data_IF_341783982313
#
_entry.id   IF_341783982313
#
_cell.length_a   1.000
_cell.length_b   1.000
_cell.length_c   1.000
_cell.angle_alpha   90.00
_cell.angle_beta   90.00
_cell.angle_gamma   90.00
#
_symmetry.space_group_name_H-M   'P 1'
#
loop_
_entity.id
_entity.type
_entity.pdbx_description
1 polymer ?
#
# COMPACT_ATOMS: atom_id res chain seq x y z
N UNK A 1 -4.75 21.17 -0.76
CA UNK A 1 -4.98 20.83 -2.02
C UNK A 1 -5.95 19.73 -2.56
N UNK A 2 -7.08 19.71 -2.77
CA UNK A 2 -8.33 19.40 -2.80
C UNK A 2 -7.96 17.28 -3.62
N UNK A 3 -6.93 18.03 -5.10
CA UNK A 3 -7.37 17.15 -5.65
C UNK A 3 -5.97 15.67 -4.59
N UNK A 4 -5.02 16.25 -4.31
CA UNK A 4 -4.10 15.65 -3.37
C UNK A 4 -5.03 14.89 -2.20
N UNK A 5 -5.38 15.08 -1.27
CA UNK A 5 -6.48 14.70 -0.59
C UNK A 5 -7.35 14.04 -1.05
N UNK A 6 -8.06 14.33 -1.92
CA UNK A 6 -8.89 12.88 -2.79
C UNK A 6 -7.80 11.70 -2.79
N UNK A 7 -7.17 12.08 -3.18
CA UNK A 7 -5.86 11.17 -4.42
C UNK A 7 -5.44 10.15 -3.22
N UNK A 8 -5.07 10.84 -1.84
CA UNK A 8 -4.75 10.17 -0.61
C UNK A 8 -6.00 9.38 0.12
N UNK A 9 -7.09 9.35 0.38
CA UNK A 9 -8.16 9.23 0.73
C UNK A 9 -8.41 7.67 -0.47
N UNK A 10 -8.43 8.24 -1.47
CA UNK A 10 -8.19 6.71 -2.19
C UNK A 10 -7.54 6.28 -2.49
N UNK A 11 -6.00 6.17 -2.75
CA UNK A 11 -4.98 5.30 -1.84
C UNK A 11 -4.78 4.51 -0.76
N UNK A 12 -4.88 5.11 0.03
CA UNK A 12 -5.00 4.86 1.34
C UNK A 12 -5.70 3.05 1.47
N UNK A 13 -7.00 3.23 1.71
CA UNK A 13 -8.26 2.08 1.19
C UNK A 13 -7.70 0.95 0.42
N UNK A 14 -7.06 1.34 -0.90
CA UNK A 14 -6.69 0.51 -1.93
C UNK A 14 -5.27 -0.25 -1.56
N UNK A 15 -4.20 0.88 -1.28
CA UNK A 15 -2.99 0.10 -0.44
C UNK A 15 -3.00 -1.28 0.29
N UNK A 16 -3.88 -0.58 1.33
CA UNK A 16 -4.00 -1.77 2.44
C UNK A 16 -4.62 -2.85 2.06
N UNK A 17 -5.99 -2.90 1.42
CA UNK A 17 -6.88 -3.62 0.69
C UNK A 17 -5.55 -4.67 -0.09
N UNK A 18 -4.46 -3.93 -0.60
CA UNK A 18 -3.73 -4.87 -1.27
C UNK A 18 -2.49 -5.60 -0.65
N UNK A 19 -2.02 -5.04 0.15
CA UNK A 19 -1.34 -5.47 1.24
C UNK A 19 -1.64 -6.83 1.65
N UNK A 20 -3.04 -6.82 2.02
CA UNK A 20 -4.22 -7.57 2.89
C UNK A 20 -4.59 -9.00 1.88
N UNK A 21 -4.41 -8.93 0.93
CA UNK A 21 -4.68 -9.99 -0.39
C UNK A 21 -3.02 -10.62 -0.18
N UNK A 22 -1.88 -9.93 -0.40
CA UNK A 22 -0.73 -10.62 -0.92
C UNK A 22 0.28 -10.88 0.69
N UNK A 23 -0.62 -10.49 1.99
CA UNK A 23 -0.23 -10.80 3.28
C UNK A 23 0.95 -9.94 3.65
N UNK A 24 1.22 -8.51 3.47
CA UNK A 24 1.95 -7.66 3.56
C UNK A 24 3.53 -8.27 2.47
N UNK A 25 3.15 -8.72 1.70
CA UNK A 25 4.31 -8.66 0.78
C UNK A 25 4.64 -7.43 0.16
N UNK A 26 5.45 -6.64 0.10
CA UNK A 26 5.69 -5.27 -0.50
C UNK A 26 5.75 -5.57 -2.06
N UNK A 27 6.77 -6.59 -2.16
CA UNK A 27 7.12 -7.09 -3.47
C UNK A 27 5.80 -7.45 -4.12
N UNK A 28 5.40 -8.78 -4.01
CA UNK A 28 4.21 -8.95 -4.75
C UNK A 28 3.25 -8.36 -4.85
N UNK A 29 2.90 -7.09 -3.47
CA UNK A 29 1.75 -6.15 -3.42
C UNK A 29 2.23 -5.52 -5.07
N UNK A 30 3.80 -4.54 -5.31
CA UNK A 30 3.72 -3.89 -5.79
C UNK A 30 3.25 -4.43 -7.65
N UNK A 31 3.84 -5.80 -7.50
CA UNK A 31 3.41 -6.82 -8.57
C UNK A 31 1.90 -6.31 -9.16
N UNK A 32 1.17 -6.71 -8.03
CA UNK A 32 -0.55 -6.58 -8.19
C UNK A 32 -0.82 -5.46 -8.61
N UNK A 33 -0.42 -4.39 -8.29
CA UNK A 33 -0.80 -3.50 -8.30
C UNK A 33 0.05 -2.16 -9.77
N UNK A 34 1.22 -3.17 -10.13
CA UNK A 34 1.83 -2.96 -11.17
C UNK A 34 2.80 -1.65 -11.02
N UNK A 35 2.90 -1.06 -9.86
CA UNK A 35 4.19 -0.31 -9.82
C UNK A 35 4.91 -0.86 -9.01
N UNK A 36 6.51 0.05 -9.00
CA UNK A 36 7.35 -0.17 -8.47
C UNK A 36 7.95 -0.35 -7.25
N UNK A 37 8.59 -1.27 -6.63
CA UNK A 37 8.45 -1.60 -5.30
C UNK A 37 8.88 -0.40 -4.76
N UNK A 38 10.08 0.32 -4.95
CA UNK A 38 10.31 1.80 -4.49
C UNK A 38 9.19 2.52 -4.62
N UNK A 39 8.31 3.01 -5.58
CA UNK A 39 6.93 3.87 -5.06
C UNK A 39 6.19 3.33 -4.43
N UNK A 40 5.80 1.83 -4.25
CA UNK A 40 4.74 1.50 -3.38
C UNK A 40 5.63 1.73 -1.90
N UNK A 41 6.66 1.54 -1.54
CA UNK A 41 7.13 1.64 -0.46
C UNK A 41 7.32 3.24 -0.06
N UNK A 42 7.15 4.54 -0.69
CA UNK A 42 7.18 5.40 -0.16
C UNK A 42 5.51 5.93 -0.36
N UNK A 43 5.32 5.39 -0.81
CA UNK A 43 3.39 6.05 -0.51
C UNK A 43 3.06 5.11 0.91
N UNK A 44 3.59 4.24 1.06
CA UNK A 44 3.14 3.45 2.21
C UNK A 44 3.84 4.32 3.32
N UNK A 45 4.98 4.72 3.30
CA UNK A 45 5.49 5.94 4.43
C UNK A 45 4.86 7.29 4.41
N UNK A 46 4.41 7.51 3.23
CA UNK A 46 3.56 8.72 3.59
C UNK A 46 2.14 8.80 3.56
N UNK A 47 1.41 6.97 3.36
CA UNK A 47 0.06 7.36 4.20
C UNK A 47 0.13 6.84 5.51
N UNK A 48 1.71 6.38 6.24
CA UNK A 48 1.37 5.68 7.39
C UNK A 48 0.82 4.53 7.98
N UNK A 49 0.79 3.73 6.10
CA UNK A 49 0.96 2.44 6.28
C UNK A 49 1.80 1.20 7.10
N UNK A 50 1.53 0.35 7.76
CA UNK A 50 3.20 -0.71 7.92
C UNK A 50 3.00 -1.90 7.10
N UNK A 51 3.29 -2.15 5.98
CA UNK A 51 2.98 -3.64 5.39
C UNK A 51 3.24 -4.72 6.95
N UNK A 52 3.87 -4.64 7.41
CA UNK A 52 4.00 -5.82 9.05
C UNK A 52 2.46 -6.11 10.03
N UNK A 53 1.95 -5.00 9.64
CA UNK A 53 0.15 -5.11 9.85
C UNK A 53 -0.71 -5.59 9.10
N UNK A 54 0.13 -6.24 8.00
CA UNK A 54 -0.90 -7.02 7.05
C UNK A 54 -0.05 -8.67 6.90
N UNK A 55 1.20 -8.57 7.60
CA UNK A 55 1.30 -10.69 7.65
C UNK A 55 0.80 -11.43 8.45
N UNK A 56 0.13 -12.08 7.93
CA UNK A 56 -0.41 -13.18 8.44
C UNK A 56 0.36 -14.13 8.85
N UNK A 57 0.28 -14.50 10.20
CA UNK A 57 0.71 -15.27 11.57
C UNK A 57 -0.16 -16.42 11.78
N UNK A 58 -0.57 -17.10 10.71
CA UNK A 58 -1.47 -18.40 11.11
C UNK A 58 -1.03 -19.40 12.23
#
# INVERSE_FOLDING_TARGET
>A
NLYQEAVAAFEKPLLEHALKIEGGNQLRTSRLLGINRNTLRKKLSELGIFADDFIQRG
#
